data_IF_060161946614
#
_entry.id   IF_060161946614
#
_cell.length_a   1.000
_cell.length_b   1.000
_cell.length_c   1.000
_cell.angle_alpha   90.00
_cell.angle_beta   90.00
_cell.angle_gamma   90.00
#
_symmetry.space_group_name_H-M   'P 1'
#
loop_
_entity.id
_entity.type
_entity.pdbx_description
1 polymer ?
#
# COMPACT_ATOMS: atom_id res chain seq x y z
N UNK A 1 -15.42 11.72 2.96
CA UNK A 1 -14.97 11.69 1.63
C UNK A 1 -15.19 9.65 1.21
N UNK A 2 -15.94 9.54 0.17
CA UNK A 2 -16.53 8.27 0.02
C UNK A 2 -15.16 8.03 -1.05
N UNK A 3 -14.52 6.69 -0.50
CA UNK A 3 -13.70 6.01 -2.16
C UNK A 3 -14.85 4.76 -1.92
N UNK A 4 -14.35 4.60 -4.23
CA UNK A 4 -15.05 3.42 -4.20
C UNK A 4 -14.38 2.29 -3.61
N UNK A 5 -15.83 1.19 -3.69
CA UNK A 5 -15.12 -0.32 -2.68
C UNK A 5 -14.25 -1.00 -3.67
N UNK A 6 -14.09 -0.91 -5.28
CA UNK A 6 -13.29 -1.37 -6.10
C UNK A 6 -11.66 -0.67 -5.97
N UNK A 7 -11.46 0.80 -5.85
CA UNK A 7 -10.37 1.21 -4.93
C UNK A 7 -9.77 0.81 -4.28
N UNK A 8 -10.51 0.57 -2.83
CA UNK A 8 -10.39 0.34 -1.71
C UNK A 8 -10.11 -1.55 -2.04
N UNK A 9 -10.81 -2.51 -2.99
CA UNK A 9 -10.21 -4.12 -2.79
C UNK A 9 -9.00 -3.83 -3.96
N UNK A 10 -8.88 -3.19 -4.66
CA UNK A 10 -7.34 -3.12 -5.48
C UNK A 10 -6.30 -3.23 -4.56
N UNK A 11 -6.60 -1.70 -3.72
CA UNK A 11 -5.39 -1.21 -2.58
C UNK A 11 -4.78 -2.70 -1.33
N UNK A 12 -6.61 -3.22 -1.07
CA UNK A 12 -6.38 -4.58 -0.19
C UNK A 12 -5.41 -5.80 -0.85
N UNK A 13 -5.56 -5.79 -2.08
CA UNK A 13 -5.23 -7.02 -2.91
C UNK A 13 -3.69 -6.64 -2.99
N UNK A 14 -3.73 -5.29 -3.70
CA UNK A 14 -2.06 -4.89 -3.84
C UNK A 14 -1.19 -5.35 -2.97
N UNK A 15 -0.99 -4.60 -1.21
CA UNK A 15 -0.80 -4.80 0.00
C UNK A 15 -1.10 -6.76 0.69
N UNK A 16 -1.46 -7.03 0.46
CA UNK A 16 -1.61 -8.50 0.85
C UNK A 16 -1.34 -9.15 -0.04
N UNK A 17 -0.85 -8.93 -1.18
CA UNK A 17 -0.10 -9.37 -2.12
C UNK A 17 1.67 -8.89 -1.98
N UNK A 18 2.01 -8.28 -1.43
CA UNK A 18 3.62 -7.77 -1.16
C UNK A 18 4.79 -8.27 -1.81
N UNK A 19 4.61 -9.56 -1.58
CA UNK A 19 5.76 -10.59 -1.79
C UNK A 19 5.72 -10.58 -3.27
N UNK A 20 4.25 -10.76 -3.57
CA UNK A 20 4.17 -10.78 -5.38
C UNK A 20 4.39 -9.49 -6.38
N UNK A 21 3.75 -8.87 -5.83
CA UNK A 21 3.60 -6.98 -6.26
C UNK A 21 4.75 -6.26 -6.39
N UNK A 22 5.66 -6.68 -5.11
CA UNK A 22 6.96 -5.63 -4.64
C UNK A 22 7.90 -6.26 -4.95
N UNK A 23 9.28 -5.92 -5.11
CA UNK A 23 10.39 -6.58 -5.60
C UNK A 23 11.39 -5.15 -4.37
N UNK A 24 11.85 -5.70 -3.47
CA UNK A 24 12.89 -4.94 -2.96
C UNK A 24 12.19 -3.19 -2.71
N UNK A 25 10.98 -3.34 -2.29
CA UNK A 25 9.80 -2.61 -1.42
C UNK A 25 9.62 -1.59 -2.93
N UNK A 26 10.00 -2.10 -4.19
CA UNK A 26 9.29 -1.28 -5.30
C UNK A 26 8.35 -2.06 -5.99
N UNK A 27 7.46 -1.42 -6.29
CA UNK A 27 6.30 -2.09 -7.58
C UNK A 27 7.03 -2.96 -8.86
N UNK A 28 6.39 -4.16 -8.78
CA UNK A 28 7.30 -4.88 -10.37
C UNK A 28 6.50 -4.70 -10.83
N UNK A 29 6.34 -5.34 -12.04
CA UNK A 29 5.73 -5.17 -13.22
C UNK A 29 4.05 -5.65 -13.03
N UNK A 30 4.01 -6.76 -12.34
CA UNK A 30 2.54 -6.85 -11.93
C UNK A 30 1.94 -5.97 -10.93
N UNK A 31 2.70 -5.45 -9.94
CA UNK A 31 1.73 -5.02 -9.24
C UNK A 31 1.80 -2.98 -9.52
N UNK A 32 2.58 -3.07 -10.89
CA UNK A 32 2.07 -1.49 -11.73
C UNK A 32 1.02 -1.54 -12.20
N UNK A 33 0.73 -2.73 -12.80
CA UNK A 33 -0.77 -2.89 -13.49
C UNK A 33 -1.50 -2.77 -12.56
N UNK A 34 -1.81 -3.70 -11.22
CA UNK A 34 -2.98 -2.99 -10.36
C UNK A 34 -2.81 -2.02 -10.00
N UNK A 35 -1.79 -1.32 -9.60
CA UNK A 35 -1.72 0.19 -9.18
C UNK A 35 -2.42 1.64 -10.40
N UNK A 36 -1.88 1.12 -11.40
CA UNK A 36 -2.43 1.89 -12.65
C UNK A 36 -4.08 1.58 -12.46
N UNK A 37 -4.45 0.79 -12.38
CA UNK A 37 -5.94 0.31 -12.72
C UNK A 37 -6.53 1.30 -11.50
N UNK A 38 -6.20 1.17 -10.19
CA UNK A 38 -6.14 1.66 -9.15
C UNK A 38 -6.03 3.39 -8.92
N UNK A 39 -5.36 3.57 -9.70
CA UNK A 39 -5.34 4.75 -9.60
C UNK A 39 -5.81 5.64 -11.10
N UNK A 40 -6.10 5.16 -11.93
CA UNK A 40 -7.29 5.42 -12.59
C UNK A 40 -8.11 5.42 -12.22
N UNK A 41 -9.49 5.12 -11.33
CA UNK A 41 -10.67 5.22 -11.04
C UNK A 41 -10.08 6.05 -9.92
N UNK A 42 -9.23 6.10 -9.13
CA UNK A 42 -9.09 7.26 -7.83
C UNK A 42 -8.87 9.03 -8.69
N UNK A 43 -8.27 9.03 -9.85
CA UNK A 43 -7.92 10.26 -10.13
C UNK A 43 -9.15 10.96 -10.78
N UNK A 44 -10.25 9.73 -11.80
CA UNK A 44 -10.98 9.70 -12.18
C UNK A 44 -12.64 10.75 -11.01
N UNK A 45 -12.18 9.88 -9.82
CA UNK A 45 -13.98 10.00 -9.15
C UNK A 45 -12.28 11.17 -8.09
N UNK A 46 -11.30 11.65 -7.61
CA UNK A 46 -11.05 12.41 -7.16
C UNK A 46 -9.47 13.15 -7.71
N UNK A 47 -9.72 13.86 -8.54
CA UNK A 47 -9.03 14.52 -9.55
C UNK A 47 -7.57 15.08 -9.03
N UNK A 48 -7.75 15.90 -7.08
CA UNK A 48 -6.97 16.28 -6.89
C UNK A 48 -5.64 15.56 -6.09
N UNK A 49 -5.87 14.34 -6.41
CA UNK A 49 -4.82 13.34 -6.06
C UNK A 49 -3.92 12.55 -7.38
N UNK A 50 -4.23 13.21 -8.20
CA UNK A 50 -3.51 13.20 -9.57
C UNK A 50 -1.87 13.56 -9.43
N UNK A 51 -1.42 14.69 -8.30
CA UNK A 51 -0.29 15.29 -7.90
C UNK A 51 0.29 13.65 -7.21
N UNK A 52 0.09 13.09 -6.42
CA UNK A 52 0.58 11.69 -5.58
C UNK A 52 0.49 10.47 -6.42
N UNK A 53 -0.79 10.86 -7.15
CA UNK A 53 -0.56 9.32 -8.24
C UNK A 53 0.79 9.56 -8.97
N UNK A 54 0.86 10.87 -9.88
CA UNK A 54 2.36 10.86 -10.38
C UNK A 54 3.38 10.92 -9.88
N UNK A 55 3.52 10.81 -8.54
CA UNK A 55 4.59 10.91 -7.77
C UNK A 55 4.86 8.54 -7.54
N UNK A 56 3.76 8.70 -7.38
CA UNK A 56 4.35 7.10 -7.27
C UNK A 56 4.66 6.73 -8.03
N UNK A 57 4.11 6.30 -9.51
CA UNK A 57 4.19 6.46 -11.16
C UNK A 57 5.69 6.32 -11.58
N UNK A 58 6.45 7.38 -11.02
CA UNK A 58 7.78 7.75 -11.01
C UNK A 58 8.75 6.86 -10.35
N UNK A 59 8.32 6.77 -8.83
CA UNK A 59 8.89 6.44 -7.95
C UNK A 59 8.35 5.45 -7.09
N UNK A 60 8.01 4.48 -7.23
CA UNK A 60 6.74 3.57 -6.97
C UNK A 60 7.52 2.51 -5.38
N UNK A 61 8.00 3.13 -4.69
CA UNK A 61 8.48 2.63 -3.64
C UNK A 61 7.06 2.26 -2.63
N UNK A 62 7.08 0.91 -2.10
CA UNK A 62 6.03 0.83 -0.74
C UNK A 62 5.83 1.88 0.30
N UNK A 63 6.72 3.13 0.52
CA UNK A 63 6.13 3.96 1.09
C UNK A 63 5.65 4.97 0.76
N UNK A 64 5.39 5.58 -0.84
CA UNK A 64 4.50 6.10 -1.62
C UNK A 64 3.57 5.20 -1.87
N UNK A 65 3.78 4.04 -2.34
CA UNK A 65 1.91 3.66 -2.15
C UNK A 65 1.35 3.56 -0.92
N UNK A 66 1.82 3.29 0.60
CA UNK A 66 1.06 3.57 1.62
C UNK A 66 0.80 5.15 1.90
N UNK A 67 1.04 5.75 1.40
CA UNK A 67 0.48 7.46 1.31
C UNK A 67 -0.41 7.33 0.52
N UNK A 68 -0.59 6.28 -0.47
CA UNK A 68 -1.92 6.64 -1.41
C UNK A 68 -3.13 5.21 -0.75
N UNK A 69 -2.80 3.88 0.00
CA UNK A 69 -3.16 3.55 0.92
C UNK A 69 -3.77 3.91 1.80
N UNK A 70 -2.98 4.94 2.79
CA UNK A 70 -3.75 6.01 4.09
C UNK A 70 -5.12 6.82 3.29
N UNK A 71 -5.09 7.30 2.44
CA UNK A 71 -6.07 8.10 1.93
C UNK A 71 -7.13 7.09 1.57
N UNK A 72 -6.78 5.90 1.06
CA UNK A 72 -8.23 4.89 0.17
C UNK A 72 -8.52 3.85 1.67
N UNK A 73 -7.71 3.89 2.60
CA UNK A 73 -8.33 2.82 3.87
C UNK A 73 -7.66 3.08 4.66
N UNK A 74 -6.99 4.87 4.90
CA UNK A 74 -6.74 4.90 6.33
C UNK A 74 -5.72 3.91 7.06
N UNK A 75 -6.10 3.83 8.64
CA UNK A 75 -4.78 3.36 9.32
C UNK A 75 -4.97 1.80 8.96
N UNK A 76 -5.91 1.21 8.73
CA UNK A 76 -5.94 -0.37 8.19
C UNK A 76 -5.44 -0.83 7.00
N UNK A 77 -4.21 0.34 6.16
CA UNK A 77 -3.23 -0.15 5.25
C UNK A 77 -1.89 -0.79 5.61
N UNK A 78 -2.18 -0.18 7.34
CA UNK A 78 -0.73 -0.73 8.09
C UNK A 78 -0.97 -2.23 8.86
N UNK A 79 -2.08 -1.84 9.10
CA UNK A 79 -2.16 -3.62 9.64
C UNK A 79 -2.18 -4.75 8.60
N UNK A 80 -2.77 -4.35 7.21
CA UNK A 80 -2.37 -5.15 6.13
C UNK A 80 -1.19 -5.75 5.57
N UNK A 81 -0.62 -4.46 5.63
CA UNK A 81 1.08 -4.66 5.13
C UNK A 81 1.96 -5.55 6.63
N UNK A 82 1.19 -5.25 7.70
CA UNK A 82 2.23 -6.50 8.93
C UNK A 82 1.87 -7.62 8.92
N UNK A 83 0.24 -7.61 8.24
CA UNK A 83 -0.19 -9.05 8.25
C UNK A 83 0.35 -9.63 7.13
N UNK A 84 0.50 -9.30 5.57
CA UNK A 84 0.72 -9.58 4.42
C UNK A 84 2.77 -9.99 4.38
N UNK A 85 3.71 -9.41 5.64
CA UNK A 85 4.89 -9.23 5.95
C UNK A 85 5.46 -10.72 6.69
N UNK A 86 4.37 -10.43 8.20
CA UNK A 86 4.84 -10.95 9.40
C UNK A 86 3.81 -12.85 9.04
N UNK A 87 2.75 -12.31 8.55
CA UNK A 87 1.41 -13.76 8.25
C UNK A 87 0.41 -13.05 9.65
N UNK A 88 -0.19 -14.54 10.16
CA UNK A 88 -1.58 -13.73 10.75
C UNK A 88 -0.45 -14.43 12.40
N UNK A 89 0.50 -15.01 12.56
CA UNK A 89 1.47 -15.30 13.55
C UNK A 89 2.23 -14.10 14.34
N UNK A 90 2.02 -13.05 13.81
CA UNK A 90 3.20 -12.16 14.28
C UNK A 90 3.47 -11.61 16.24
N UNK A 91 2.97 -12.79 16.75
CA UNK A 91 2.71 -13.15 18.65
C UNK A 91 3.77 -13.75 18.60
N UNK A 92 4.32 -14.41 17.86
CA UNK A 92 5.21 -15.73 18.49
C UNK A 92 7.27 -14.93 18.03
N UNK A 93 7.31 -13.75 17.73
CA UNK A 93 8.59 -14.07 17.22
C UNK A 93 9.24 -12.71 18.03
N UNK A 94 8.39 -11.90 18.67
CA UNK A 94 9.60 -11.14 20.43
C UNK A 94 9.99 -10.02 19.72
N UNK A 95 9.49 -9.63 18.76
CA UNK A 95 10.36 -8.13 18.53
C UNK A 95 9.50 -6.74 19.16
N UNK A 96 9.74 -7.07 20.39
CA UNK A 96 9.60 -6.14 21.19
C UNK A 96 10.85 -4.76 20.79
N UNK A 97 10.33 -3.68 20.05
CA UNK A 97 11.39 -2.86 19.73
C UNK A 97 11.78 -1.98 21.36
N UNK A 98 12.87 -2.52 21.73
CA UNK A 98 13.68 -2.05 23.23
C UNK A 98 14.47 -1.20 22.30
N UNK A 99 13.81 -0.10 22.43
CA UNK A 99 14.39 1.33 22.19
C UNK A 99 15.16 1.34 23.17
N UNK A 100 16.35 1.49 23.80
CA UNK A 100 17.09 2.14 24.91
C UNK A 100 18.62 1.94 24.41
N UNK A 101 18.44 3.60 24.22
CA UNK A 101 20.28 3.59 23.63
C UNK A 101 21.16 3.25 25.00
N UNK A 102 22.33 2.84 24.92
CA UNK A 102 23.38 3.12 25.10
C UNK A 102 23.85 4.67 25.07
#
# INVERSE_FOLDING_TARGET
MKIGSDVKNLMKKLILGYRLYFSNDVLNSEGRKIFEELARMLVYEHPYYKALIRRVRRNPTLDNVLKVGEIVLGDEIHELLSLAVYGPYKSILGYDRDNSCE
#
